data_IF_708107755714
#
_entry.id   IF_708107755714
#
_cell.length_a   1.000
_cell.length_b   1.000
_cell.length_c   1.000
_cell.angle_alpha   90.00
_cell.angle_beta   90.00
_cell.angle_gamma   90.00
#
_symmetry.space_group_name_H-M   'P 1'
#
loop_
_entity.id
_entity.type
_entity.pdbx_description
1 polymer ?
#
# COMPACT_ATOMS: atom_id res chain seq x y z
N UNK A 1 1.43 -13.92 -12.75
CA UNK A 1 0.93 -12.84 -12.76
C UNK A 1 -0.07 -12.71 -11.61
N UNK A 2 -0.06 -11.86 -11.12
CA UNK A 2 -1.56 -12.15 -9.83
C UNK A 2 -2.88 -11.87 -10.47
N UNK A 3 -4.12 -12.59 -10.58
CA UNK A 3 -5.17 -12.66 -10.66
C UNK A 3 -6.05 -11.48 -10.80
N UNK A 4 -6.98 -11.14 -11.56
CA UNK A 4 -7.57 -9.75 -11.21
C UNK A 4 -8.19 -9.23 -9.34
N UNK A 5 -6.94 -8.81 -8.90
CA UNK A 5 -7.94 -7.92 -7.95
C UNK A 5 -9.18 -7.20 -8.15
N UNK A 6 -10.23 -7.74 -7.69
CA UNK A 6 -11.68 -6.38 -7.64
C UNK A 6 -10.86 -5.52 -7.21
N UNK A 7 -11.25 -3.54 -7.65
CA UNK A 7 -11.15 -2.93 -7.29
C UNK A 7 -9.10 -2.31 -7.37
N UNK A 8 -8.91 -2.69 -8.13
CA UNK A 8 -7.33 -2.60 -8.38
C UNK A 8 -6.53 -1.40 -8.28
N UNK A 9 -7.61 -0.60 -9.28
CA UNK A 9 -6.87 0.71 -9.12
C UNK A 9 -7.20 2.11 -7.72
N UNK A 10 -8.31 0.86 -6.87
CA UNK A 10 -8.11 2.06 -5.94
C UNK A 10 -7.76 1.85 -4.58
N UNK A 11 -7.14 0.59 -4.65
CA UNK A 11 -5.87 0.07 -3.81
C UNK A 11 -4.64 0.57 -4.40
N UNK A 12 -4.66 0.71 -5.52
CA UNK A 12 -3.07 1.35 -5.69
C UNK A 12 -3.41 3.11 -4.89
N UNK A 13 -4.49 3.43 -5.30
CA UNK A 13 -4.68 5.43 -5.40
C UNK A 13 -4.46 5.09 -3.73
N UNK A 14 -4.69 4.17 -2.39
CA UNK A 14 -4.58 4.21 -1.95
C UNK A 14 -3.30 4.07 -0.81
N UNK A 15 -2.94 2.92 -1.50
CA UNK A 15 -1.28 2.57 -1.43
C UNK A 15 -0.09 3.95 -1.63
N UNK A 16 -0.40 4.11 -2.81
CA UNK A 16 0.05 5.90 -3.32
C UNK A 16 0.33 6.64 -2.05
N UNK A 17 -0.84 7.21 -1.80
CA UNK A 17 -1.06 7.95 -0.62
C UNK A 17 -0.68 8.16 0.43
N UNK A 18 -0.59 6.51 1.20
CA UNK A 18 -0.24 6.40 2.16
C UNK A 18 1.75 6.52 2.10
N UNK A 19 2.17 5.91 1.30
CA UNK A 19 3.64 5.81 0.87
C UNK A 19 4.19 7.65 0.78
N UNK A 20 3.14 8.60 -0.44
CA UNK A 20 3.43 9.67 0.03
C UNK A 20 3.75 10.81 1.31
N UNK A 21 2.40 10.02 2.20
CA UNK A 21 2.71 10.75 3.80
C UNK A 21 3.99 10.30 4.33
N UNK A 22 4.62 8.92 4.15
CA UNK A 22 6.10 8.45 4.78
C UNK A 22 7.06 9.00 4.18
N UNK A 23 7.07 9.72 3.10
CA UNK A 23 8.01 10.35 2.04
C UNK A 23 8.00 11.51 2.57
N UNK A 24 6.80 12.41 2.57
CA UNK A 24 6.80 13.50 3.12
C UNK A 24 7.46 13.69 4.46
N UNK A 25 6.78 12.94 5.76
CA UNK A 25 7.97 12.76 6.78
C UNK A 25 9.07 12.40 6.65
N UNK A 26 9.43 11.61 5.81
CA UNK A 26 11.34 10.85 5.77
C UNK A 26 11.98 12.12 5.50
N UNK A 27 11.05 13.21 4.25
CA UNK A 27 12.11 14.23 3.70
C UNK A 27 12.25 15.44 4.48
N UNK A 28 11.01 15.80 5.19
CA UNK A 28 10.73 16.83 5.94
C UNK A 28 9.98 16.50 7.09
N UNK A 29 10.23 16.23 8.41
CA UNK A 29 9.17 15.66 9.46
C UNK A 29 8.65 17.05 9.88
N UNK A 30 8.75 18.22 10.35
CA UNK A 30 7.76 19.79 9.93
C UNK A 30 6.40 19.45 9.18
N UNK A 31 6.47 19.16 7.93
CA UNK A 31 5.73 18.87 7.26
C UNK A 31 4.42 18.20 7.15
N UNK A 32 3.92 18.18 8.41
CA UNK A 32 3.14 16.93 9.04
C UNK A 32 1.96 17.25 8.61
N UNK A 33 1.14 18.61 8.14
CA UNK A 33 -0.12 18.98 7.91
C UNK A 33 -0.17 18.21 6.02
N UNK A 34 0.59 18.10 5.01
CA UNK A 34 0.92 17.57 3.80
C UNK A 34 0.66 16.10 3.85
N UNK A 35 1.28 15.46 5.01
CA UNK A 35 0.94 13.74 5.56
C UNK A 35 -0.19 13.65 6.27
N UNK A 36 -0.84 14.64 7.04
CA UNK A 36 -2.33 14.32 7.08
C UNK A 36 -3.20 14.72 6.08
N UNK A 37 -3.01 15.03 5.10
CA UNK A 37 -3.78 15.84 3.89
C UNK A 37 -4.02 14.43 3.03
N UNK A 38 -2.82 13.56 2.80
CA UNK A 38 -2.67 12.57 1.84
C UNK A 38 -3.55 11.35 2.88
N UNK A 39 -3.20 11.09 4.18
CA UNK A 39 -3.55 10.27 4.82
C UNK A 39 -5.70 10.38 4.82
N UNK A 40 -5.89 11.85 5.47
CA UNK A 40 -7.31 12.31 5.41
C UNK A 40 -7.91 12.06 3.90
N UNK A 41 -7.39 12.35 2.79
CA UNK A 41 -7.54 12.12 1.36
C UNK A 41 -7.97 10.40 1.09
N UNK A 42 -6.95 9.54 1.28
CA UNK A 42 -7.12 7.56 1.98
C UNK A 42 -8.04 7.33 2.27
N UNK A 43 -8.30 8.02 3.55
CA UNK A 43 -9.44 7.56 4.41
C UNK A 43 -10.78 7.99 3.99
N UNK A 44 -10.50 9.32 3.15
CA UNK A 44 -11.64 9.63 2.59
C UNK A 44 -12.18 8.51 1.05
N UNK A 45 -11.72 8.05 0.59
CA UNK A 45 -11.48 7.29 -0.42
C UNK A 45 -12.06 6.23 0.06
N UNK A 46 -11.18 5.26 0.60
CA UNK A 46 -11.56 4.41 1.19
C UNK A 46 -12.73 4.13 1.91
N UNK A 47 -13.64 5.19 2.15
CA UNK A 47 -14.73 5.19 3.23
C UNK A 47 -15.45 5.17 2.16
N UNK A 48 -15.38 5.99 0.43
CA UNK A 48 -16.66 6.28 -0.33
C UNK A 48 -16.75 5.08 -0.61
N UNK A 49 -15.78 4.75 -1.24
CA UNK A 49 -15.78 2.86 -2.09
C UNK A 49 -15.49 2.20 -1.40
N UNK A 50 -15.93 2.02 -0.32
CA UNK A 50 -16.50 0.69 1.17
C UNK A 50 -15.05 -0.27 1.33
N UNK A 51 -13.85 0.46 0.82
CA UNK A 51 -13.05 -0.48 0.81
C UNK A 51 -12.34 -1.20 2.60
N UNK A 52 -11.99 -2.21 2.68
CA UNK A 52 -11.66 -2.67 3.83
C UNK A 52 -10.18 -2.74 3.77
N UNK A 53 -9.55 -1.39 4.73
CA UNK A 53 -8.25 -1.77 4.68
C UNK A 53 -7.74 -2.26 6.00
N UNK A 54 -6.33 -2.69 5.31
CA UNK A 54 -5.84 -4.33 6.59
C UNK A 54 -5.57 -3.47 8.22
N UNK A 55 -5.49 -3.52 9.08
CA UNK A 55 -5.66 -3.36 10.52
C UNK A 55 -4.32 -2.87 10.65
N UNK A 56 -2.90 -3.50 10.14
CA UNK A 56 -1.57 -3.06 10.24
C UNK A 56 -1.61 -1.56 9.92
N UNK A 57 -2.23 -1.43 8.58
CA UNK A 57 -2.07 0.37 7.96
C UNK A 57 -2.80 1.22 8.55
N UNK A 58 -4.22 0.57 9.19
CA UNK A 58 -5.15 1.45 9.93
C UNK A 58 -4.61 1.71 11.42
N UNK A 59 -4.03 0.72 11.95
CA UNK A 59 -3.10 1.04 13.34
C UNK A 59 -2.40 2.28 13.21
N UNK A 60 -1.73 2.62 12.31
CA UNK A 60 -0.44 3.31 11.90
C UNK A 60 -1.13 5.02 11.40
N UNK A 61 -2.56 4.64 11.50
CA UNK A 61 -3.28 6.15 11.28
C UNK A 61 -3.99 7.15 12.69
N UNK A 62 -4.14 8.28 12.99
CA UNK A 62 -4.86 8.57 13.96
C UNK A 62 -6.80 8.41 13.44
N UNK A 63 -7.54 8.00 14.11
CA UNK A 63 -9.23 7.97 14.07
C UNK A 63 -9.88 9.77 14.26
N UNK A 64 -8.77 10.51 14.23
CA UNK A 64 -9.69 11.52 14.93
C UNK A 64 -9.19 12.50 13.40
N UNK A 65 -8.00 12.86 13.38
CA UNK A 65 -7.23 13.96 12.76
C UNK A 65 -6.68 13.26 11.89
N UNK A 66 -6.50 11.96 11.31
CA UNK A 66 -5.66 11.56 10.46
C UNK A 66 -4.43 11.64 9.90
N UNK A 67 -3.77 11.99 11.15
CA UNK A 67 -2.22 11.84 11.19
C UNK A 67 -1.48 10.47 11.47
N UNK A 68 -0.39 10.70 10.57
CA UNK A 68 0.26 9.41 10.22
C UNK A 68 0.87 9.30 11.98
N UNK A 69 0.95 8.23 12.21
CA UNK A 69 1.23 7.58 14.12
C UNK A 69 2.85 6.89 13.79
N UNK A 70 3.88 7.69 13.56
CA UNK A 70 5.12 7.52 13.65
C UNK A 70 5.68 7.79 15.04
N UNK A 71 5.92 6.23 15.95
CA UNK A 71 6.36 6.77 17.55
C UNK A 71 7.56 7.57 17.38
N UNK A 72 7.69 8.31 18.50
CA UNK A 72 8.89 9.17 18.55
C UNK A 72 8.61 10.87 18.21
N UNK A 73 7.74 10.52 16.65
CA UNK A 73 7.93 11.84 15.82
C UNK A 73 6.22 12.89 16.34
N UNK A 74 5.42 11.54 15.65
CA UNK A 74 3.76 12.11 15.30
C UNK A 74 3.01 11.62 17.14
N UNK A 75 3.37 10.48 16.94
CA UNK A 75 2.73 9.86 18.52
C UNK A 75 3.89 9.35 19.38
N UNK A 76 3.24 8.98 20.97
CA UNK A 76 3.85 9.02 21.56
C UNK A 76 3.04 7.20 21.86
N UNK A 77 4.30 5.93 21.77
CA UNK A 77 3.83 4.47 21.70
C UNK A 77 4.17 4.28 23.32
N UNK A 78 3.20 3.53 24.17
CA UNK A 78 3.67 3.16 25.53
C UNK A 78 2.98 1.98 25.40
N UNK A 79 3.43 0.78 26.73
CA UNK A 79 2.94 -0.45 26.89
C UNK A 79 2.39 -0.55 28.31
N UNK A 80 1.34 -0.68 28.91
CA UNK A 80 0.83 0.01 29.85
C UNK A 80 0.03 -1.11 30.69
N UNK A 81 0.26 -1.68 31.53
CA UNK A 81 -0.57 -2.90 32.25
C UNK A 81 -1.81 -2.36 32.74
N UNK A 82 -2.89 -3.56 32.79
CA UNK A 82 -3.97 -2.55 32.89
C UNK A 82 -5.22 -4.40 33.68
N UNK A 83 -5.24 -4.50 34.61
CA UNK A 83 -6.71 -5.90 35.41
C UNK A 83 -5.09 -7.09 34.66
N UNK A 84 -4.57 -7.27 34.66
CA UNK A 84 -3.72 -8.24 34.19
C UNK A 84 -2.86 -8.61 33.01
N UNK A 85 -3.63 -7.71 31.75
CA UNK A 85 -3.56 -7.45 30.54
C UNK A 85 -2.43 -6.40 30.19
N UNK A 86 -1.72 -6.92 29.26
CA UNK A 86 -0.74 -5.94 28.55
C UNK A 86 -1.63 -4.91 27.22
N UNK A 87 -1.36 -3.64 27.27
CA UNK A 87 -1.25 -2.58 26.49
C UNK A 87 -0.41 -2.27 25.92
N UNK A 88 -0.73 -1.87 24.71
CA UNK A 88 0.42 -0.88 23.93
C UNK A 88 -0.92 0.22 23.49
N UNK A 89 -0.37 1.39 24.25
CA UNK A 89 -1.66 2.59 24.14
C UNK A 89 -0.53 3.39 22.96
N UNK A 90 -0.71 4.01 21.93
CA UNK A 90 -0.59 5.09 21.05
C UNK A 90 -1.43 6.42 20.94
N UNK A 91 -0.76 7.30 21.50
CA UNK A 91 -1.24 8.62 21.48
C UNK A 91 -0.70 9.82 20.56
N UNK A 92 -1.51 10.43 20.02
CA UNK A 92 -1.68 11.32 18.79
C UNK A 92 -0.87 12.48 19.43
N UNK A 93 0.16 13.12 19.45
CA UNK A 93 0.57 14.30 19.38
C UNK A 93 0.22 15.70 18.95
N UNK A 94 -0.96 15.51 18.10
CA UNK A 94 -1.67 16.98 17.25
C UNK A 94 -2.77 16.70 17.57
N UNK A 95 -3.96 15.55 17.92
CA UNK A 95 -5.12 15.76 18.38
C UNK A 95 -5.51 15.01 19.84
N UNK A 96 -4.37 13.94 20.19
CA UNK A 96 -4.31 13.64 21.79
C UNK A 96 -5.48 12.48 21.92
N UNK A 97 -5.88 11.92 21.12
CA UNK A 97 -6.73 11.23 21.12
C UNK A 97 -5.65 9.40 20.87
N UNK A 98 -5.86 8.59 21.62
CA UNK A 98 -5.68 7.46 21.94
C UNK A 98 -6.45 6.24 21.33
N UNK A 99 -5.39 5.28 20.83
CA UNK A 99 -5.71 4.19 20.55
C UNK A 99 -5.08 3.07 21.41
N UNK A 100 -5.70 2.03 21.88
CA UNK A 100 -5.13 1.13 22.56
C UNK A 100 -5.20 -0.38 21.90
N UNK A 101 -3.93 -0.91 21.47
CA UNK A 101 -4.08 -2.47 21.45
C UNK A 101 -3.64 -3.85 22.08
N UNK A 102 -4.29 -4.83 22.20
CA UNK A 102 -4.25 -5.86 23.61
C UNK A 102 -2.66 -5.80 22.94
N UNK A 103 -2.04 -6.52 24.05
CA UNK A 103 -0.59 -7.07 23.88
C UNK A 103 -0.76 -8.38 23.85
N UNK A 104 -1.09 -9.28 23.25
CA UNK A 104 -1.32 -10.54 23.54
C UNK A 104 -0.51 -11.53 22.45
N UNK A 105 0.50 -12.07 23.26
CA UNK A 105 1.16 -12.76 21.83
C UNK A 105 0.70 -14.36 20.96
N UNK A 106 -0.58 -14.59 21.44
CA UNK A 106 -1.31 -15.37 21.14
C UNK A 106 -2.46 -14.79 19.87
N UNK A 107 -2.59 -13.50 19.92
CA UNK A 107 -3.33 -13.02 18.99
C UNK A 107 -3.12 -12.40 18.03
N UNK A 108 -3.62 -12.76 16.58
CA UNK A 108 -2.75 -12.74 15.30
C UNK A 108 -4.13 -11.96 14.15
N UNK A 109 -3.89 -11.20 13.35
CA UNK A 109 -4.70 -10.47 12.72
C UNK A 109 -5.29 -11.96 12.00
N UNK A 110 -6.51 -11.52 11.09
CA UNK A 110 -7.01 -12.49 10.32
C UNK A 110 -5.70 -12.52 8.56
N UNK A 111 -5.83 -11.48 8.28
CA UNK A 111 -4.23 -11.17 7.23
C UNK A 111 -3.30 -12.32 7.60
N UNK A 112 -2.83 -12.27 8.97
CA UNK A 112 -1.44 -13.20 9.18
C UNK A 112 -1.80 -14.46 9.51
N UNK A 113 -3.31 -14.85 9.36
CA UNK A 113 -3.41 -16.95 9.64
C UNK A 113 -3.03 -17.28 8.40
N UNK A 114 -2.89 -18.48 8.76
CA UNK A 114 -2.27 -19.09 7.57
C UNK A 114 -3.49 -19.79 6.78
N UNK A 115 -4.29 -20.11 7.40
CA UNK A 115 -5.78 -20.42 6.39
C UNK A 115 -6.50 -19.46 5.57
N UNK A 116 -5.90 -17.76 6.00
CA UNK A 116 -6.31 -16.56 5.23
C UNK A 116 -5.79 -16.69 4.10
N UNK A 117 -4.43 -17.02 4.25
CA UNK A 117 -3.47 -16.80 3.19
C UNK A 117 -3.45 -18.11 1.89
N UNK A 118 -3.57 -19.12 2.43
CA UNK A 118 -4.04 -20.27 1.36
C UNK A 118 -5.49 -20.17 0.70
N UNK A 119 -6.61 -19.08 1.08
CA UNK A 119 -7.76 -18.73 0.20
C UNK A 119 -7.16 -17.74 -0.88
N UNK A 120 -6.29 -17.11 -0.38
CA UNK A 120 -5.40 -16.13 -1.92
C UNK A 120 -5.02 -17.00 -2.74
N UNK A 121 -4.16 -17.96 -2.40
CA UNK A 121 -3.53 -18.88 -2.74
C UNK A 121 -3.85 -20.08 -4.05
N UNK A 122 -5.30 -20.25 -3.72
CA UNK A 122 -6.22 -21.22 -4.13
C UNK A 122 -6.96 -20.89 -5.12
N UNK A 123 -7.35 -19.60 -5.29
CA UNK A 123 -7.22 -17.93 -6.41
C UNK A 123 -6.30 -18.24 -7.82
N UNK A 124 -4.70 -18.84 -7.23
CA UNK A 124 -3.98 -18.33 -8.36
C UNK A 124 -3.90 -20.13 -8.66
N UNK A 125 -4.65 -20.51 -9.15
CA UNK A 125 -4.72 -22.30 -10.08
C UNK A 125 -4.06 -21.95 -11.11
N UNK A 126 -2.97 -22.33 -11.83
CA UNK A 126 -2.15 -21.98 -13.11
C UNK A 126 -3.41 -22.77 -14.09
N UNK A 127 -3.37 -21.59 -14.81
CA UNK A 127 -4.19 -22.38 -15.74
C UNK A 127 -3.56 -23.28 -16.68
N UNK A 128 -3.86 -24.55 -17.36
CA UNK A 128 -3.18 -25.44 -17.89
C UNK A 128 -2.45 -24.78 -18.92
N UNK A 129 -1.07 -25.20 -19.72
CA UNK A 129 -0.36 -25.01 -20.60
C UNK A 129 -1.10 -25.41 -21.40
N UNK A 130 -1.54 -24.23 -22.71
CA UNK A 130 -1.96 -24.00 -23.78
C UNK A 130 -0.98 -25.03 -24.88
N UNK A 131 -1.98 -25.92 -25.55
CA UNK A 131 -1.34 -26.56 -26.59
C UNK A 131 0.11 -26.40 -27.74
N UNK A 132 1.22 -27.04 -27.71
CA UNK A 132 1.86 -26.04 -28.59
C UNK A 132 1.70 -26.11 -29.98
N UNK A 133 1.41 -25.35 -30.84
CA UNK A 133 1.30 -24.70 -32.08
C UNK A 133 2.46 -24.38 -32.65
N UNK A 134 3.57 -25.84 -32.96
CA UNK A 134 4.90 -25.69 -33.54
C UNK A 134 4.68 -25.96 -34.94
N UNK A 135 4.99 -25.30 -36.31
CA UNK A 135 5.34 -25.82 -37.29
C UNK A 135 3.99 -24.90 -38.18
N UNK A 136 4.50 -24.75 -39.18
CA UNK A 136 5.85 -23.53 -40.39
C UNK A 136 4.92 -22.72 -41.09
N UNK A 137 5.62 -21.22 -41.48
CA UNK A 137 6.13 -21.14 -42.64
C UNK A 137 7.20 -20.92 -42.14
N UNK A 138 8.29 -21.25 -42.97
CA UNK A 138 9.78 -20.16 -43.05
C UNK A 138 9.67 -19.75 -44.76
N UNK A 139 10.63 -18.45 -44.23
CA UNK A 139 11.18 -17.84 -45.55
C UNK A 139 12.55 -16.96 -44.85
N UNK A 140 13.57 -17.47 -45.69
CA UNK A 140 15.14 -16.46 -44.98
C UNK A 140 15.47 -15.84 -45.73
N UNK A 141 16.95 -15.18 -45.83
CA UNK A 141 17.36 -14.22 -45.07
C UNK A 141 18.12 -12.89 -45.86
N UNK A 142 17.50 -11.44 -45.57
CA UNK A 142 18.77 -10.34 -46.05
C UNK A 142 19.53 -9.90 -46.95
N UNK A 143 19.51 -8.85 -47.53
CA UNK A 143 20.95 -7.93 -47.11
C UNK A 143 20.31 -6.64 -46.72
N UNK A 144 21.94 -5.79 -46.18
CA UNK A 144 22.01 -4.76 -45.20
C UNK A 144 21.86 -3.34 -46.40
N UNK A 145 21.55 -2.14 -45.89
CA UNK A 145 22.50 -1.00 -46.31
C UNK A 145 21.38 0.22 -45.93
N UNK A 146 21.23 1.65 -45.25
CA UNK A 146 22.86 2.68 -44.99
C UNK A 146 22.50 3.85 -44.39
N UNK A 147 23.27 4.38 -43.62
CA UNK A 147 23.09 5.39 -42.76
C UNK A 147 22.46 6.55 -43.59
N UNK A 148 21.67 7.71 -42.96
CA UNK A 148 21.42 9.25 -42.53
C UNK A 148 21.33 9.64 -41.61
N UNK A 149 22.08 10.72 -41.22
CA UNK A 149 21.51 11.67 -39.97
C UNK A 149 20.18 12.53 -40.42
N UNK A 150 19.25 12.99 -40.50
CA UNK A 150 18.88 14.38 -40.25
C UNK A 150 19.00 14.87 -38.69
N UNK A 151 18.47 15.84 -38.09
CA UNK A 151 18.07 16.52 -37.30
C UNK A 151 17.09 17.83 -37.78
N UNK A 152 16.36 17.98 -36.68
CA UNK A 152 15.23 19.11 -36.31
C UNK A 152 14.52 19.05 -35.40
N UNK A 153 14.23 19.90 -34.75
CA UNK A 153 13.62 20.98 -33.55
C UNK A 153 12.48 21.41 -32.97
N UNK A 154 12.60 21.67 -31.54
CA UNK A 154 10.94 21.43 -30.96
C UNK A 154 10.41 22.68 -31.87
N UNK A 155 8.71 21.96 -31.53
CA UNK A 155 7.66 23.83 -31.40
C UNK A 155 7.38 24.08 -30.80
N UNK A 156 7.43 24.89 -29.71
CA UNK A 156 7.10 25.56 -28.77
C UNK A 156 5.39 26.24 -29.58
N UNK A 157 4.28 26.65 -28.72
CA UNK A 157 3.30 27.82 -28.87
C UNK A 157 2.97 27.42 -27.50
#
# INVERSE_FOLDING_TARGET
MAGPVKDREAFQRLSFLYQAAHCVLSQNPENQALARFYCHTEKTIAKRLVLRQDPSVKRTLCRGCSSLLIPGLTCTQRQRRQKGLRWTVQTCLTCQRSQRFLNDPKHLLWGDRPEAQLENQADFKPSEPLPNIAHLDKENPQPQASNTNDEFTPFSR
#
